data_IF_109970519427
#
_entry.id   IF_109970519427
#
_cell.length_a   1.000
_cell.length_b   1.000
_cell.length_c   1.000
_cell.angle_alpha   90.00
_cell.angle_beta   90.00
_cell.angle_gamma   90.00
#
_symmetry.space_group_name_H-M   'P 1'
#
loop_
_entity.id
_entity.type
_entity.pdbx_description
1 polymer ?
#
# COMPACT_ATOMS: atom_id res chain seq x y z
N UNK A 1 35.16 -7.94 -16.10
CA UNK A 1 33.97 -7.53 -16.94
C UNK A 1 33.00 -8.55 -16.59
N UNK A 2 31.80 -8.48 -15.17
CA UNK A 2 30.79 -9.33 -14.91
C UNK A 2 29.84 -8.94 -15.54
N UNK A 3 29.27 -9.96 -16.94
CA UNK A 3 28.64 -9.86 -17.93
C UNK A 3 26.76 -9.53 -16.23
N UNK A 4 26.68 -8.55 -16.34
CA UNK A 4 25.58 -7.72 -15.50
C UNK A 4 24.54 -8.86 -16.62
N UNK A 5 23.48 -9.46 -16.54
CA UNK A 5 22.24 -10.10 -17.37
C UNK A 5 21.65 -8.66 -16.92
N UNK A 6 20.94 -8.14 -18.22
CA UNK A 6 20.13 -7.15 -18.87
C UNK A 6 18.50 -7.90 -17.59
N UNK A 7 18.38 -6.87 -16.80
CA UNK A 7 16.87 -7.02 -15.83
C UNK A 7 16.48 -6.59 -16.66
N UNK A 8 15.22 -6.98 -17.51
CA UNK A 8 14.19 -6.75 -18.72
C UNK A 8 13.78 -5.33 -18.04
N UNK A 9 13.95 -4.24 -18.79
CA UNK A 9 13.51 -3.19 -18.56
C UNK A 9 11.69 -3.31 -18.26
N UNK A 10 10.84 -4.18 -18.57
CA UNK A 10 9.70 -4.42 -18.39
C UNK A 10 9.46 -4.75 -16.66
N UNK A 11 10.63 -5.83 -16.07
CA UNK A 11 10.46 -6.39 -14.77
C UNK A 11 10.78 -4.91 -13.75
N UNK A 12 11.43 -3.70 -14.43
CA UNK A 12 11.48 -2.27 -13.52
C UNK A 12 10.24 -1.07 -13.84
N UNK A 13 10.03 -1.74 -14.83
CA UNK A 13 8.33 -0.91 -15.24
C UNK A 13 7.27 -2.09 -14.72
N UNK A 14 6.79 -2.93 -14.11
CA UNK A 14 5.91 -3.59 -13.33
C UNK A 14 6.08 -3.15 -11.90
N UNK A 15 7.78 -3.74 -11.38
CA UNK A 15 7.41 -3.22 -9.57
C UNK A 15 7.12 -1.57 -9.60
N UNK A 16 7.70 -0.94 -10.31
CA UNK A 16 7.64 0.82 -10.14
C UNK A 16 6.17 0.46 -10.22
N UNK A 17 5.74 0.35 -11.00
CA UNK A 17 4.27 0.50 -11.19
C UNK A 17 2.97 -0.25 -9.86
N UNK A 18 3.68 -1.42 -9.55
CA UNK A 18 2.62 -2.06 -8.52
C UNK A 18 2.61 -1.15 -7.34
N UNK A 19 4.31 -1.02 -7.02
CA UNK A 19 4.39 -0.42 -5.80
C UNK A 19 3.42 1.30 -5.34
N UNK A 20 3.49 1.90 -6.94
CA UNK A 20 2.73 2.81 -7.05
C UNK A 20 1.13 2.63 -6.52
N UNK A 21 0.98 1.49 -7.43
CA UNK A 21 -0.70 1.34 -7.10
C UNK A 21 -1.40 1.06 -5.77
N UNK A 22 -0.47 0.18 -5.68
CA UNK A 22 -0.28 -0.18 -3.87
C UNK A 22 -0.77 0.74 -3.09
N UNK A 23 0.24 2.19 -3.09
CA UNK A 23 0.26 3.10 -2.14
C UNK A 23 -0.81 3.89 -2.60
N UNK A 24 -1.34 4.20 -3.57
CA UNK A 24 -2.38 4.85 -4.17
C UNK A 24 -3.94 4.32 -3.62
N UNK A 25 -3.67 2.32 -3.47
CA UNK A 25 -4.88 2.15 -3.62
C UNK A 25 -5.22 1.85 -1.85
N UNK A 26 -4.20 1.77 -0.86
CA UNK A 26 -4.33 2.02 0.37
C UNK A 26 -4.79 3.51 0.85
N UNK A 27 -4.07 4.42 0.48
CA UNK A 27 -4.66 6.06 0.32
C UNK A 27 -6.08 6.32 0.09
N UNK A 28 -6.55 5.66 -1.02
CA UNK A 28 -7.91 5.60 -1.62
C UNK A 28 -8.81 4.91 -0.61
N UNK A 29 -8.46 3.73 -0.37
CA UNK A 29 -10.00 2.49 0.32
C UNK A 29 -10.06 3.45 1.72
N UNK A 30 -9.32 4.06 2.42
CA UNK A 30 -9.50 4.39 3.75
C UNK A 30 -10.53 4.86 3.84
N UNK A 31 -10.83 6.28 2.83
CA UNK A 31 -11.72 6.90 2.75
C UNK A 31 -13.31 6.54 2.70
N UNK A 32 -13.18 5.35 1.87
CA UNK A 32 -14.89 4.86 1.64
C UNK A 32 -15.17 3.56 2.65
N UNK A 33 -13.79 3.51 3.56
CA UNK A 33 -13.90 2.42 4.62
C UNK A 33 -14.00 2.52 5.78
N UNK A 34 -13.71 4.14 6.37
CA UNK A 34 -14.21 4.57 7.34
C UNK A 34 -15.88 5.68 6.94
N UNK A 35 -16.18 5.24 6.22
CA UNK A 35 -17.76 5.80 6.45
C UNK A 35 -18.84 4.53 7.38
N UNK A 36 -18.04 2.87 7.12
CA UNK A 36 -18.48 1.63 7.72
C UNK A 36 -17.87 1.81 9.27
N UNK A 37 -16.78 1.81 9.40
CA UNK A 37 -15.96 1.61 10.50
C UNK A 37 -16.30 2.14 11.77
N UNK A 38 -16.34 3.38 11.24
CA UNK A 38 -17.38 4.29 12.19
C UNK A 38 -18.33 3.69 12.73
N UNK A 39 -19.01 3.52 12.09
CA UNK A 39 -20.87 2.68 12.42
C UNK A 39 -20.16 1.22 13.46
N UNK A 40 -19.43 0.53 12.56
CA UNK A 40 -19.15 -0.96 13.52
C UNK A 40 -19.02 -1.20 14.57
N UNK A 41 -17.70 -0.21 14.92
CA UNK A 41 -16.45 0.49 16.26
C UNK A 41 -17.25 1.50 16.64
N UNK A 42 -18.35 1.99 16.76
CA UNK A 42 -19.22 2.75 17.49
C UNK A 42 -18.33 4.64 17.69
N UNK A 43 -17.34 4.41 16.43
CA UNK A 43 -16.67 5.50 16.57
C UNK A 43 -17.54 6.89 16.14
N UNK A 44 -17.60 7.85 16.79
CA UNK A 44 -18.06 9.18 16.28
C UNK A 44 -16.92 9.75 15.24
N UNK A 45 -17.56 9.83 14.14
CA UNK A 45 -16.93 10.99 12.94
C UNK A 45 -16.45 11.82 13.14
N UNK A 46 -14.98 12.59 13.04
CA UNK A 46 -14.04 13.71 13.83
C UNK A 46 -14.09 13.25 15.15
N UNK A 47 -13.53 12.39 15.86
CA UNK A 47 -13.48 12.14 16.89
C UNK A 47 -12.01 11.79 16.99
N UNK A 48 -11.18 11.76 17.95
CA UNK A 48 -9.81 11.81 18.33
C UNK A 48 -9.20 10.24 17.42
N UNK A 49 -10.16 9.00 17.67
CA UNK A 49 -10.14 8.17 17.18
C UNK A 49 -10.46 7.31 15.82
N UNK A 50 -11.13 8.33 15.32
CA UNK A 50 -11.59 7.96 13.84
C UNK A 50 -9.88 9.10 12.84
N UNK A 51 -9.75 10.12 13.24
CA UNK A 51 -8.43 11.05 13.21
C UNK A 51 -7.40 9.85 13.47
N UNK A 52 -7.01 8.92 13.93
CA UNK A 52 -5.76 8.59 14.42
C UNK A 52 -6.03 7.02 13.87
N UNK A 53 -6.89 6.44 13.04
CA UNK A 53 -6.72 5.25 12.42
C UNK A 53 -6.46 5.65 11.05
N UNK A 54 -6.69 7.09 10.69
CA UNK A 54 -6.14 7.27 9.45
C UNK A 54 -4.70 7.89 9.12
N UNK A 55 -4.08 8.60 10.52
CA UNK A 55 -3.06 9.15 11.01
C UNK A 55 -1.98 8.09 11.12
N UNK A 56 -2.65 6.93 11.80
CA UNK A 56 -1.88 5.50 12.41
C UNK A 56 -1.19 5.08 10.81
N UNK A 57 -1.32 4.93 9.95
CA UNK A 57 -0.66 4.69 8.47
C UNK A 57 0.75 5.64 8.49
N UNK A 58 0.05 7.32 8.64
CA UNK A 58 1.49 7.81 8.64
C UNK A 58 2.67 7.85 9.72
N UNK A 59 2.06 7.49 10.43
CA UNK A 59 3.26 7.00 11.66
C UNK A 59 3.82 5.92 11.42
N UNK A 60 3.52 4.50 11.12
CA UNK A 60 4.01 3.90 10.51
C UNK A 60 4.64 4.17 9.27
N UNK A 61 4.37 4.84 8.26
CA UNK A 61 5.31 5.16 7.17
C UNK A 61 6.52 6.27 7.59
N UNK A 62 6.60 6.72 8.56
CA UNK A 62 7.52 7.63 9.42
C UNK A 62 8.88 6.75 9.13
N UNK A 63 7.86 5.47 10.45
CA UNK A 63 9.05 4.59 10.76
C UNK A 63 9.81 3.96 9.72
N UNK A 64 8.93 3.60 9.00
CA UNK A 64 9.17 2.74 7.48
C UNK A 64 10.43 3.35 6.94
N UNK A 65 9.88 4.55 6.61
CA UNK A 65 10.75 5.67 5.86
C UNK A 65 12.57 5.40 6.57
N UNK A 66 12.39 6.03 7.66
CA UNK A 66 13.47 6.32 8.59
C UNK A 66 14.46 4.64 9.05
N UNK A 67 13.90 3.86 9.21
CA UNK A 67 14.26 2.28 9.22
C UNK A 67 15.11 2.11 7.51
N UNK A 68 13.82 1.88 6.57
CA UNK A 68 14.48 1.41 5.49
C UNK A 68 15.94 2.01 4.73
N UNK A 69 16.30 3.40 4.78
CA UNK A 69 17.59 3.61 4.28
C UNK A 69 18.62 3.18 4.64
N UNK A 70 19.26 2.92 6.30
CA UNK A 70 20.39 2.21 6.80
C UNK A 70 20.31 0.64 6.04
N UNK A 71 19.14 0.00 6.56
CA UNK A 71 18.78 -0.90 6.18
C UNK A 71 19.17 -1.57 4.68
N UNK A 72 18.83 -0.65 3.73
CA UNK A 72 18.96 -0.27 2.49
C UNK A 72 20.24 -1.46 1.40
N UNK A 73 21.44 -0.31 2.14
CA UNK A 73 23.22 -0.33 1.72
C UNK A 73 23.52 -1.57 2.62
N UNK A 74 22.81 -2.51 3.79
CA UNK A 74 23.09 -3.57 4.07
C UNK A 74 22.86 -4.68 3.63
N UNK A 75 21.34 -4.84 3.86
CA UNK A 75 20.52 -6.02 2.97
C UNK A 75 20.15 -5.98 1.74
N UNK A 76 20.44 -4.99 0.63
CA UNK A 76 19.99 -4.99 -0.15
C UNK A 76 18.31 -4.78 -0.38
N UNK A 77 18.48 -3.97 -1.69
CA UNK A 77 16.63 -3.24 -1.93
C UNK A 77 15.97 -4.04 -2.36
N UNK A 78 16.44 -5.14 -3.25
CA UNK A 78 14.79 -6.43 -3.76
C UNK A 78 14.88 -7.25 -2.26
N UNK A 79 15.59 -8.06 -1.58
CA UNK A 79 15.11 -8.78 -0.57
C UNK A 79 14.27 -7.70 0.41
N UNK A 80 14.89 -6.51 1.16
CA UNK A 80 13.78 -5.15 1.52
C UNK A 80 12.56 -5.01 1.38
N UNK A 81 12.45 -4.51 -0.68
CA UNK A 81 11.12 -4.98 -1.00
C UNK A 81 10.18 -5.87 -1.04
N UNK A 82 10.60 -6.92 -1.38
CA UNK A 82 10.15 -8.11 -0.92
C UNK A 82 9.36 -8.34 0.61
N UNK A 83 10.38 -7.77 1.69
CA UNK A 83 10.20 -8.17 2.95
C UNK A 83 8.73 -7.23 3.11
N UNK A 84 8.94 -5.59 2.74
CA UNK A 84 8.19 -4.62 2.68
C UNK A 84 6.59 -5.40 2.06
N UNK A 85 6.55 -6.01 1.05
CA UNK A 85 5.62 -6.77 0.18
C UNK A 85 4.50 -7.77 1.41
N UNK A 86 5.51 -8.29 1.78
CA UNK A 86 5.12 -9.22 3.15
C UNK A 86 4.03 -8.68 4.05
N UNK A 87 5.15 -7.62 4.72
CA UNK A 87 4.65 -6.82 5.72
C UNK A 87 3.10 -6.19 5.02
N UNK A 88 3.17 -5.43 3.93
CA UNK A 88 2.03 -4.53 3.59
C UNK A 88 0.70 -5.87 3.47
N UNK A 89 0.53 -7.03 3.10
CA UNK A 89 -0.08 -8.25 2.82
C UNK A 89 -0.27 -8.46 3.89
N UNK A 90 0.22 -8.44 4.87
CA UNK A 90 -0.03 -8.86 7.13
C UNK A 90 -1.02 -8.10 7.14
N UNK A 91 -0.39 -6.90 6.99
CA UNK A 91 -1.33 -5.57 7.22
C UNK A 91 -2.61 -5.03 6.91
N UNK A 92 -2.42 -5.41 5.35
CA UNK A 92 -3.93 -5.51 4.52
C UNK A 92 -4.59 -6.76 5.40
N UNK A 93 -4.13 -7.84 5.35
CA UNK A 93 -5.72 -8.86 5.92
C UNK A 93 -5.68 -8.50 7.13
N UNK A 94 -4.84 -8.06 8.09
CA UNK A 94 -5.17 -7.89 9.54
C UNK A 94 -5.64 -6.72 9.62
N UNK A 95 -5.76 -5.39 8.62
CA UNK A 95 -6.81 -4.27 8.73
C UNK A 95 -8.26 -4.58 8.08
N UNK A 96 -8.40 -5.91 6.94
CA UNK A 96 -10.07 -6.59 6.76
C UNK A 96 -10.29 -7.16 7.59
N UNK A 97 -9.68 -7.95 9.05
CA UNK A 97 -9.99 -9.05 9.93
C UNK A 97 -10.67 -8.34 11.04
N UNK A 98 -9.81 -6.92 11.14
CA UNK A 98 -9.55 -5.76 12.37
C UNK A 98 -11.61 -5.97 12.99
N UNK A 99 -11.27 -7.06 13.83
CA UNK A 99 -12.71 -6.99 14.54
C UNK A 99 -13.09 -5.38 16.10
N UNK A 100 -11.86 -5.31 16.19
CA UNK A 100 -11.86 -3.89 17.05
C UNK A 100 -11.05 -2.92 16.53
N UNK A 101 -10.92 -2.09 17.43
CA UNK A 101 -9.86 -0.37 16.98
C UNK A 101 -8.81 -1.15 17.41
N UNK A 102 -8.26 -1.60 18.20
CA UNK A 102 -6.56 -1.83 18.43
C UNK A 102 -5.96 -2.50 17.54
N UNK A 103 -6.59 -3.76 16.82
CA UNK A 103 -5.87 -4.82 15.87
C UNK A 103 -6.38 -3.81 14.69
N UNK A 104 -7.45 -3.23 13.92
CA UNK A 104 -7.43 -2.16 13.30
C UNK A 104 -6.52 -1.32 13.13
N UNK A 105 -5.97 -0.26 14.45
CA UNK A 105 -4.72 0.62 14.55
C UNK A 105 -3.53 -0.44 14.17
N UNK A 106 -3.07 -1.01 14.91
CA UNK A 106 -2.06 -2.14 15.11
C UNK A 106 -1.69 -2.15 13.38
N UNK A 107 -2.56 -3.10 12.77
CA UNK A 107 -2.49 -3.36 11.56
C UNK A 107 -2.07 -1.97 10.32
N UNK A 108 -2.91 -1.10 10.64
CA UNK A 108 -2.53 0.30 10.11
C UNK A 108 -1.37 0.59 10.02
N UNK A 109 -0.53 0.47 11.59
CA UNK A 109 1.19 1.28 11.62
C UNK A 109 1.84 0.13 10.79
N UNK A 110 1.25 -1.14 10.78
CA UNK A 110 2.05 -2.23 9.76
C UNK A 110 1.80 -1.92 8.69
N UNK A 111 1.15 -1.63 8.05
CA UNK A 111 0.74 -1.74 6.78
C UNK A 111 1.31 -0.19 6.19
N UNK A 112 1.78 0.89 7.51
CA UNK A 112 2.28 2.50 7.03
C UNK A 112 3.67 1.81 6.92
N UNK A 113 4.61 1.10 7.83
CA UNK A 113 5.66 0.97 7.83
C UNK A 113 6.09 0.47 6.12
N UNK A 114 5.49 -0.48 5.80
CA UNK A 114 5.45 -1.12 4.68
C UNK A 114 5.22 -0.13 3.38
N UNK A 115 4.40 0.54 3.46
CA UNK A 115 4.03 1.80 2.36
C UNK A 115 5.05 2.82 2.75
N UNK A 116 5.54 3.13 3.72
CA UNK A 116 6.97 3.57 4.05
C UNK A 116 8.51 3.50 3.05
N UNK A 117 8.65 1.99 3.88
CA UNK A 117 9.87 1.74 3.34
C UNK A 117 9.63 1.38 1.86
N UNK A 118 8.35 1.21 1.30
CA UNK A 118 8.27 0.88 -0.28
C UNK A 118 8.25 2.22 -0.55
N UNK A 119 7.90 3.50 -0.24
CA UNK A 119 7.61 4.40 -1.13
C UNK A 119 9.11 4.97 -1.19
N UNK A 120 10.05 5.33 -0.16
CA UNK A 120 11.72 5.14 0.02
C UNK A 120 12.54 4.19 -0.93
N UNK A 121 11.91 3.61 -1.08
CA UNK A 121 12.82 2.03 -2.09
C UNK A 121 12.71 2.52 -3.53
N UNK A 122 11.54 1.99 -3.70
CA UNK A 122 11.01 1.83 -5.16
C UNK A 122 11.82 2.94 -5.74
N UNK A 123 11.26 4.08 -5.53
CA UNK A 123 12.01 5.50 -6.95
C UNK A 123 13.14 5.32 -6.79
N UNK A 124 14.25 4.92 -5.85
CA UNK A 124 15.81 5.07 -5.60
C UNK A 124 16.27 3.50 -6.49
N UNK A 125 15.60 2.71 -6.43
CA UNK A 125 15.73 1.28 -6.97
C UNK A 125 15.73 1.26 -8.37
N UNK A 126 14.39 1.77 -8.84
CA UNK A 126 14.08 2.70 -10.31
C UNK A 126 14.91 3.33 -10.53
N UNK A 127 15.40 4.73 -10.12
CA UNK A 127 16.65 5.19 -10.56
C UNK A 127 18.06 4.42 -10.57
N UNK A 128 18.54 4.15 -9.96
CA UNK A 128 19.54 3.43 -10.38
C UNK A 128 19.87 2.12 -11.45
N UNK A 129 18.43 1.45 -11.21
CA UNK A 129 18.38 0.35 -12.65
C UNK A 129 18.16 1.06 -14.49
N UNK A 130 17.92 2.85 -14.26
CA UNK A 130 17.11 2.98 -15.19
C UNK A 130 18.28 3.69 -15.68
N UNK A 131 18.75 3.60 -16.98
CA UNK A 131 19.52 4.49 -17.76
C UNK A 131 19.10 5.93 -17.53
N UNK A 132 19.82 6.94 -17.78
CA UNK A 132 19.81 8.57 -17.31
C UNK A 132 18.72 9.57 -18.09
N UNK A 133 18.57 8.94 -19.52
CA UNK A 133 17.48 9.42 -20.07
C UNK A 133 16.14 9.09 -19.84
N UNK A 134 15.68 7.88 -19.28
CA UNK A 134 14.58 7.09 -18.99
C UNK A 134 13.80 7.47 -16.95
N UNK A 135 15.03 7.67 -16.38
CA UNK A 135 14.64 7.89 -15.33
C UNK A 135 13.99 9.40 -15.30
N UNK A 136 13.36 10.33 -15.37
CA UNK A 136 12.07 11.19 -15.64
C UNK A 136 10.87 10.13 -15.68
N UNK A 137 10.61 9.53 -16.78
CA UNK A 137 9.78 8.75 -17.37
C UNK A 137 8.94 7.71 -16.33
N UNK A 138 10.44 7.32 -16.03
CA UNK A 138 9.84 5.98 -14.79
C UNK A 138 9.47 6.63 -13.11
N UNK A 139 10.07 7.94 -12.97
CA UNK A 139 9.02 8.41 -12.03
C UNK A 139 7.57 9.30 -12.48
N UNK A 140 7.51 9.75 -13.33
CA UNK A 140 6.21 10.26 -14.21
C UNK A 140 5.32 8.63 -13.65
N UNK A 141 5.90 7.41 -14.66
CA UNK A 141 5.02 6.15 -14.15
C UNK A 141 4.44 5.69 -12.93
N UNK A 142 5.38 5.82 -11.74
CA UNK A 142 5.41 5.54 -10.30
C UNK A 142 4.47 6.62 -10.07
N UNK A 143 3.82 7.82 -10.03
CA UNK A 143 3.54 8.68 -9.83
C UNK A 143 1.65 8.47 -10.34
N UNK A 144 1.75 7.80 -12.03
CA UNK A 144 0.52 7.65 -12.60
C UNK A 144 0.12 6.59 -11.63
N UNK A 145 1.13 5.59 -11.34
CA UNK A 145 0.43 3.94 -10.82
C UNK A 145 -0.38 4.73 -9.15
N UNK A 146 0.34 5.62 -8.64
CA UNK A 146 -0.42 5.97 -7.42
C UNK A 146 -2.04 6.28 -7.70
N UNK A 147 -2.12 7.38 -8.42
CA UNK A 147 -3.36 7.46 -8.92
C UNK A 147 -4.28 6.91 -9.30
N UNK A 148 -3.79 5.93 -10.60
CA UNK A 148 -4.48 5.03 -10.83
C UNK A 148 -4.98 3.89 -9.62
N UNK A 149 -4.09 3.71 -7.99
CA UNK A 149 -4.66 3.23 -7.25
C UNK A 149 -5.53 3.53 -6.69
N UNK A 150 -5.32 5.20 -6.33
CA UNK A 150 -6.73 6.40 -5.84
C UNK A 150 -8.23 5.72 -6.33
N UNK A 151 -7.95 5.91 -8.12
CA UNK A 151 -9.35 5.74 -8.78
C UNK A 151 -9.37 4.81 -8.62
N UNK A 152 -8.87 3.46 -8.77
CA UNK A 152 -8.99 1.78 -8.68
C UNK A 152 -9.87 1.52 -6.67
N UNK A 153 -9.21 2.61 -5.60
CA UNK A 153 -9.81 2.09 -4.87
C UNK A 153 -11.06 3.02 -4.34
N UNK A 154 -11.44 4.06 -4.78
CA UNK A 154 -12.91 4.54 -4.78
C UNK A 154 -13.88 3.49 -6.53
N UNK A 155 -13.74 3.65 -6.97
CA UNK A 155 -14.47 2.23 -7.62
C UNK A 155 -14.74 1.21 -7.14
N UNK A 156 -13.65 0.50 -6.24
CA UNK A 156 -13.67 -1.03 -5.06
C UNK A 156 -14.76 -0.57 -4.10
N UNK A 157 -14.88 0.57 -3.57
CA UNK A 157 -15.32 1.43 -2.39
C UNK A 157 -16.61 1.26 -2.94
N UNK A 158 -16.66 1.99 -3.92
CA UNK A 158 -18.62 2.19 -4.34
C UNK A 158 -18.98 0.81 -4.74
N UNK A 159 -18.38 0.11 -5.39
CA UNK A 159 -18.64 -1.48 -5.78
C UNK A 159 -19.03 -2.40 -4.70
N UNK A 160 -18.20 -2.70 -3.41
CA UNK A 160 -18.56 -3.12 -2.28
C UNK A 160 -19.73 -2.34 -1.72
N UNK A 161 -20.06 -1.47 -1.80
CA UNK A 161 -20.50 -0.59 -0.44
C UNK A 161 -22.28 -1.27 -0.81
N UNK A 162 -22.91 -1.00 -0.23
CA UNK A 162 -24.09 -1.48 0.35
C UNK A 162 -25.41 -0.66 -0.87
N UNK A 163 -25.22 0.61 -1.06
CA UNK A 163 -25.49 1.16 -2.62
C UNK A 163 -25.00 0.65 -3.53
N UNK A 164 -23.80 -0.53 -3.62
CA UNK A 164 -22.64 -0.25 -5.02
C UNK A 164 -23.69 -1.65 -5.94
N UNK A 165 -22.81 -2.05 -6.55
CA UNK A 165 -23.54 -2.87 -7.50
C UNK A 165 -23.27 -4.40 -6.95
N UNK A 166 -22.47 -4.78 -6.13
CA UNK A 166 -22.23 -6.33 -4.89
C UNK A 166 -22.94 -6.10 -4.36
N UNK A 167 -23.39 -5.26 -3.82
CA UNK A 167 -24.43 -4.84 -2.22
C UNK A 167 -24.05 -5.54 -1.15
N UNK A 168 -23.05 -5.21 -0.74
CA UNK A 168 -22.63 -6.21 0.55
C UNK A 168 -23.20 -5.32 1.77
N UNK A 169 -23.35 -5.97 2.71
CA UNK A 169 -23.49 -5.50 3.96
C UNK A 169 -22.79 -5.06 4.38
N UNK A 170 -23.56 -3.66 5.25
CA UNK A 170 -22.40 -2.58 6.05
C UNK A 170 -21.00 -3.28 6.75
N UNK A 171 -21.52 -4.17 7.22
CA UNK A 171 -20.20 -4.69 8.40
C UNK A 171 -19.65 -5.79 7.81
N UNK A 172 -19.49 -5.96 6.62
CA UNK A 172 -19.05 -7.01 5.65
C UNK A 172 -17.98 -6.23 4.63
N UNK A 173 -18.89 -5.45 4.12
CA UNK A 173 -18.23 -4.61 3.04
C UNK A 173 -16.88 -4.09 3.18
N UNK A 174 -16.83 -3.26 4.50
CA UNK A 174 -15.34 -2.39 4.57
C UNK A 174 -14.52 -3.15 5.01
N UNK A 175 -14.49 -4.88 5.64
CA UNK A 175 -13.98 -5.40 5.38
C UNK A 175 -12.87 -6.11 4.34
N UNK A 176 -13.56 -6.52 3.26
CA UNK A 176 -13.54 -6.62 2.17
C UNK A 176 -12.46 -5.35 1.16
N UNK A 177 -12.88 -4.22 1.19
CA UNK A 177 -12.41 -3.12 0.85
C UNK A 177 -11.16 -2.98 1.60
N UNK A 178 -10.72 -2.94 2.70
CA UNK A 178 -9.31 -3.13 3.15
C UNK A 178 -8.40 -4.61 2.70
N UNK A 179 -9.12 -5.58 2.52
CA UNK A 179 -8.53 -6.74 2.90
C UNK A 179 -7.98 -6.45 1.32
N UNK A 180 -8.70 -6.34 -0.05
CA UNK A 180 -8.58 -6.25 -1.43
C UNK A 180 -6.94 -5.55 -1.54
N UNK A 181 -6.97 -4.95 -1.07
CA UNK A 181 -5.41 -4.16 -0.97
C UNK A 181 -4.15 -5.43 -0.44
N UNK A 182 -4.29 -6.17 0.03
CA UNK A 182 -3.75 -7.66 -0.46
C UNK A 182 -3.25 -8.16 -1.61
N UNK A 183 -4.22 -7.95 -2.61
CA UNK A 183 -4.09 -8.72 -4.16
C UNK A 183 -2.88 -8.21 -4.82
N UNK A 184 -2.63 -6.85 -4.90
CA UNK A 184 -1.90 -6.27 -5.33
C UNK A 184 -0.37 -6.59 -5.16
N UNK A 185 -0.46 -6.23 -3.54
CA UNK A 185 0.88 -7.32 -2.61
C UNK A 185 1.37 -8.80 -2.70
N UNK A 186 0.52 -9.18 -2.93
CA UNK A 186 0.52 -10.35 -3.33
C UNK A 186 1.28 -10.64 -4.48
N UNK A 187 0.73 -9.75 -5.44
CA UNK A 187 1.10 -9.77 -7.21
C UNK A 187 2.73 -9.05 -7.06
N UNK A 188 2.76 -8.55 -6.51
CA UNK A 188 4.12 -7.78 -6.00
C UNK A 188 4.92 -9.05 -5.46
N UNK A 189 4.47 -9.69 -4.54
CA UNK A 189 5.80 -10.68 -3.57
C UNK A 189 5.86 -12.32 -4.70
N UNK A 190 5.26 -12.37 -5.87
CA UNK A 190 5.06 -13.46 -6.78
C UNK A 190 6.40 -12.92 -7.87
N UNK A 191 5.53 -11.55 -8.43
CA UNK A 191 6.50 -11.13 -9.42
C UNK A 191 8.06 -10.63 -8.67
N UNK A 192 8.42 -10.74 -7.78
CA UNK A 192 9.93 -10.40 -7.27
C UNK A 192 10.96 -11.79 -6.99
#
# INVERSE_FOLDING_TARGET
>A
MLKRNPISNNFIYFFGALGGLLFGYDTGVISGAMLFIGKELEIQTGSFEDGFITASVLLGAILGAAIIGPMSDKLGRKKLLLSAAIIFFVGALGSGIGFNYTLLVTSRVLLGIAVGAASALIPTYLAELSPADKRGGIGTLFQLMIMTGIFLAYVSNEWLSPSGWLGLNQNVGWHWMLGLAAVPAALLFIGG
#
